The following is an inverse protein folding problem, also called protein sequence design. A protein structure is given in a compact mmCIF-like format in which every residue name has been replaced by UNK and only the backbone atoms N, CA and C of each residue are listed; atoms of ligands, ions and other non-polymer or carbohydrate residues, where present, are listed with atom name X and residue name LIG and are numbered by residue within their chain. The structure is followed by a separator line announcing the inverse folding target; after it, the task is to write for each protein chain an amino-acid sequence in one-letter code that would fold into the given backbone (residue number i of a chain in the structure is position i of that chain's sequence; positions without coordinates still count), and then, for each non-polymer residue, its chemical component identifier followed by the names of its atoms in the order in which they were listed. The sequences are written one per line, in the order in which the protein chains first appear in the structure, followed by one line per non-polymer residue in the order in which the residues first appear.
data_IF_488415275914
#
_entry.id   IF_488415275914
#
_cell.length_a   1.000
_cell.length_b   1.000
_cell.length_c   1.000
_cell.angle_alpha   90.00
_cell.angle_beta   90.00
_cell.angle_gamma   90.00
#
_symmetry.space_group_name_H-M   'P 1'
#
loop_
_entity.id
_entity.type
_entity.pdbx_description
1 polymer ?
#
# COMPACT_ATOMS: atom_id res chain seq x y z
N UNK A 1 -12.85 -17.60 9.02
CA UNK A 1 -11.98 -16.44 9.91
C UNK A 1 -11.30 -15.85 9.18
N UNK A 2 -11.23 -14.49 9.52
CA UNK A 2 -10.50 -14.12 7.86
C UNK A 2 -8.56 -13.86 8.90
N UNK A 3 -7.60 -13.80 8.51
CA UNK A 3 -6.70 -13.13 9.44
C UNK A 3 -6.46 -12.33 8.13
N UNK A 4 -5.95 -10.85 8.92
CA UNK A 4 -5.00 -9.90 8.17
C UNK A 4 -3.78 -9.16 8.75
N UNK A 5 -2.82 -8.69 8.19
CA UNK A 5 -1.69 -8.74 8.61
C UNK A 5 -1.74 -6.57 7.62
N UNK A 6 -1.72 -6.06 8.83
CA UNK A 6 -1.52 -4.35 8.11
C UNK A 6 -0.63 -3.31 9.41
N UNK A 7 0.49 -2.89 8.36
CA UNK A 7 1.13 -2.06 9.16
C UNK A 7 0.24 -0.80 9.46
N UNK A 8 -1.31 -0.34 8.44
CA UNK A 8 -1.85 0.99 9.19
C UNK A 8 -2.47 0.12 9.96
N UNK A 9 -2.69 0.12 11.01
CA UNK A 9 -3.79 0.47 12.36
C UNK A 9 -5.22 0.79 11.54
N UNK A 10 -5.87 -0.05 10.97
CA UNK A 10 -7.17 0.57 10.29
C UNK A 10 -8.57 -0.35 11.02
N UNK A 11 -9.34 0.48 11.89
CA UNK A 11 -9.94 0.24 12.45
C UNK A 11 -10.97 -0.35 11.92
N UNK A 12 -11.40 -0.17 10.45
CA UNK A 12 -11.80 -0.75 9.65
C UNK A 12 -12.04 -1.88 8.91
N UNK A 13 -10.74 -2.56 9.02
CA UNK A 13 -10.55 -4.03 8.75
C UNK A 13 -11.17 -4.43 10.22
N UNK A 14 -11.08 -4.15 11.37
CA UNK A 14 -11.58 -4.75 12.58
C UNK A 14 -13.25 -5.10 12.54
N UNK A 15 -13.79 -3.75 12.33
CA UNK A 15 -15.29 -3.54 12.23
C UNK A 15 -15.85 -4.11 10.96
N UNK A 16 -15.54 -4.37 10.04
CA UNK A 16 -15.74 -4.45 8.78
C UNK A 16 -16.18 -6.28 8.64
N UNK A 17 -14.94 -7.37 8.86
CA UNK A 17 -14.44 -8.09 8.47
C UNK A 17 -14.70 -9.26 9.66
N UNK A 18 -14.21 -8.91 11.14
CA UNK A 18 -14.07 -10.06 11.83
C UNK A 18 -13.19 -10.46 12.65
N UNK A 19 -11.77 -9.97 11.20
CA UNK A 19 -10.72 -10.53 11.52
C UNK A 19 -10.02 -10.40 12.79
N UNK A 20 -8.76 -11.36 13.10
CA UNK A 20 -7.70 -11.64 13.59
C UNK A 20 -6.59 -10.62 12.99
N UNK A 21 -6.01 -10.00 13.91
CA UNK A 21 -5.12 -8.75 12.91
C UNK A 21 -4.00 -9.00 14.01
N UNK A 22 -2.69 -8.82 12.53
CA UNK A 22 -1.40 -8.61 13.39
C UNK A 22 -0.69 -7.41 12.70
N UNK A 23 -0.77 -6.30 13.44
CA UNK A 23 0.53 -5.38 13.30
C UNK A 23 1.64 -5.00 13.06
N UNK A 24 2.44 -5.10 12.44
CA UNK A 24 4.28 -4.98 12.59
C UNK A 24 4.40 -3.51 12.42
N UNK A 25 5.43 -3.01 12.75
CA UNK A 25 6.02 -1.57 12.93
C UNK A 25 7.18 -1.64 13.84
N UNK A 26 8.24 -1.04 13.18
CA UNK A 26 9.67 -0.42 13.79
C UNK A 26 9.26 0.27 15.09
N UNK A 27 8.70 0.52 15.85
CA UNK A 27 7.80 1.94 16.47
C UNK A 27 7.13 1.47 17.53
N UNK A 28 7.49 1.25 18.44
CA UNK A 28 6.43 0.95 19.54
C UNK A 28 5.31 2.01 19.72
N UNK A 29 5.72 3.22 20.10
CA UNK A 29 4.43 4.17 20.09
C UNK A 29 3.54 3.98 19.43
N UNK A 30 3.38 4.30 17.99
CA UNK A 30 2.40 4.35 16.92
C UNK A 30 1.81 2.64 17.28
N UNK A 31 2.44 1.47 16.94
CA UNK A 31 2.45 0.47 17.21
C UNK A 31 1.28 0.16 18.21
N UNK A 32 1.62 0.72 19.98
CA UNK A 32 0.02 0.30 20.73
C UNK A 32 -0.68 1.53 20.82
N UNK A 33 -0.71 2.43 20.04
CA UNK A 33 -1.55 3.19 20.08
C UNK A 33 -2.65 2.45 18.96
N UNK A 34 -2.09 2.43 17.55
CA UNK A 34 -2.66 1.55 16.35
C UNK A 34 -3.16 0.17 17.42
N UNK A 35 -2.87 -0.55 17.92
CA UNK A 35 -3.20 -1.77 19.17
C UNK A 35 -4.88 -1.13 19.52
N UNK A 36 -4.62 -0.20 20.27
CA UNK A 36 -5.78 0.52 21.09
C UNK A 36 -6.67 0.84 20.30
N UNK A 37 -6.38 1.73 19.29
CA UNK A 37 -7.86 2.29 18.56
C UNK A 37 -8.44 0.60 17.31
N UNK A 38 -7.61 -0.57 17.36
CA UNK A 38 -7.97 -1.23 16.77
C UNK A 38 -8.82 -2.53 17.46
N UNK A 39 -8.03 -2.59 18.77
CA UNK A 39 -8.59 -3.27 19.56
C UNK A 39 -10.41 -3.02 20.34
N UNK A 40 -10.15 -1.39 20.43
CA UNK A 40 -11.70 -0.71 20.70
C UNK A 40 -13.12 -1.13 19.42
N UNK A 41 -12.10 -1.73 18.07
CA UNK A 41 -12.97 -1.73 16.81
C UNK A 41 -13.45 -2.87 16.53
N UNK A 42 -13.31 -3.99 17.39
CA UNK A 42 -13.35 -4.96 17.43
C UNK A 42 -14.79 -5.39 16.96
N UNK A 43 -15.55 -6.24 16.38
CA UNK A 43 -17.01 -6.86 16.71
C UNK A 43 -17.16 -7.66 17.72
N UNK A 44 -16.39 -8.51 17.91
CA UNK A 44 -16.20 -9.56 18.48
C UNK A 44 -14.64 -9.58 20.03
N UNK A 45 -15.40 -10.25 21.07
CA UNK A 45 -14.27 -10.48 22.17
C UNK A 45 -13.47 -11.49 21.66
N UNK A 46 -13.29 -12.63 20.29
CA UNK A 46 -12.30 -13.40 20.52
C UNK A 46 -11.88 -13.04 19.27
N UNK A 47 -11.73 -11.83 18.55
CA UNK A 47 -10.93 -11.54 17.65
C UNK A 47 -9.23 -11.01 18.57
N UNK A 48 -8.28 -11.38 17.98
CA UNK A 48 -6.95 -11.13 18.55
C UNK A 48 -6.40 -10.03 17.52
N UNK A 49 -5.78 -9.01 18.57
CA UNK A 49 -5.24 -7.99 17.89
C UNK A 49 -3.33 -8.00 18.27
N UNK A 50 -2.82 -8.84 17.63
CA UNK A 50 -1.36 -8.78 18.20
C UNK A 50 -0.41 -7.40 17.33
N UNK A 51 0.66 -7.25 18.11
CA UNK A 51 1.77 -6.33 17.35
C UNK A 51 2.78 -6.92 17.76
N UNK A 52 3.84 -6.22 16.74
CA UNK A 52 5.55 -7.27 16.87
C UNK A 52 5.85 -6.31 16.03
N UNK A 53 7.28 -5.99 16.81
CA UNK A 53 7.98 -4.91 16.48
C UNK A 53 8.85 -5.66 15.58
N UNK A 54 9.32 -5.05 14.23
CA UNK A 54 9.92 -5.34 12.86
C UNK A 54 10.06 -4.60 12.15
N UNK A 55 11.97 -4.91 11.26
CA UNK A 55 12.28 -4.24 10.51
C UNK A 55 11.47 -4.67 9.01
N UNK A 56 10.63 -3.82 8.46
CA UNK A 56 10.07 -4.73 7.44
C UNK A 56 11.38 -4.33 6.12
N UNK A 57 12.11 -3.50 6.28
CA UNK A 57 13.18 -3.62 5.52
C UNK A 57 14.21 -4.50 5.74
N UNK A 58 14.20 -5.86 6.66
CA UNK A 58 15.07 -6.84 6.88
C UNK A 58 14.39 -8.25 6.23
N UNK A 59 14.35 -9.09 5.76
CA UNK A 59 14.31 -10.18 4.91
C UNK A 59 14.60 -11.11 6.72
N UNK A 60 15.04 -11.31 6.92
CA UNK A 60 15.50 -12.40 8.29
C UNK A 60 14.55 -11.61 9.12
N UNK A 61 14.39 -10.37 10.03
CA UNK A 61 13.85 -10.13 10.80
C UNK A 61 12.18 -10.16 10.52
N UNK A 62 11.79 -10.13 9.16
CA UNK A 62 9.75 -10.22 8.28
C UNK A 62 10.33 -11.86 8.42
N UNK A 63 10.86 -12.59 8.24
CA UNK A 63 10.79 -13.99 7.57
C UNK A 63 10.47 -14.83 9.86
N UNK A 64 10.99 -14.51 10.27
CA UNK A 64 11.16 -14.98 11.67
C UNK A 64 9.65 -14.22 12.02
N UNK A 65 9.24 -13.30 11.78
CA UNK A 65 8.04 -12.53 12.74
C UNK A 65 6.66 -12.91 12.11
N UNK A 66 7.27 -13.74 10.74
CA UNK A 66 5.78 -14.14 9.95
C UNK A 66 5.76 -15.22 10.51
N UNK A 67 6.94 -16.33 10.32
CA UNK A 67 6.87 -17.29 10.71
C UNK A 67 6.34 -17.84 11.89
N UNK A 68 6.78 -16.64 13.28
CA UNK A 68 6.04 -17.03 14.38
C UNK A 68 4.99 -16.83 14.80
N UNK A 69 4.10 -16.26 13.53
CA UNK A 69 2.61 -16.08 14.06
C UNK A 69 1.95 -17.72 14.91
N UNK A 70 1.10 -17.55 15.66
CA UNK A 70 0.30 -18.63 16.02
C UNK A 70 -0.78 -19.02 14.63
N UNK A 71 -1.10 -18.16 13.75
CA UNK A 71 -2.22 -18.32 12.44
C UNK A 71 -1.34 -17.43 11.38
N UNK A 72 -1.15 -18.44 10.09
CA UNK A 72 -0.93 -17.69 8.86
C UNK A 72 -2.37 -16.47 8.71
N UNK A 73 -1.82 -15.30 8.32
CA UNK A 73 -2.96 -14.25 7.48
C UNK A 73 -3.31 -15.22 6.22
N UNK A 74 -4.64 -14.61 6.05
CA UNK A 74 -5.26 -14.97 4.51
C UNK A 74 -5.10 -13.60 3.96
N UNK A 75 -4.99 -12.52 4.22
CA UNK A 75 -4.87 -10.95 3.52
C UNK A 75 -3.45 -9.98 4.62
N UNK A 76 -2.46 -9.93 3.79
CA UNK A 76 -1.43 -9.23 3.90
C UNK A 76 -1.38 -7.60 2.92
N UNK A 77 -1.77 -6.27 3.71
CA UNK A 77 -1.49 -4.87 3.57
C UNK A 77 0.30 -4.90 3.62
N UNK A 78 0.35 -4.77 2.56
CA UNK A 78 1.91 -3.72 2.73
C UNK A 78 1.96 -2.13 2.21
N UNK A 79 2.33 -1.88 4.09
CA UNK A 79 1.54 -0.35 4.05
C UNK A 79 3.17 0.19 4.64
N UNK A 80 4.11 -0.33 5.23
CA UNK A 80 5.34 0.11 5.38
C UNK A 80 5.85 1.51 4.32
N UNK A 81 6.41 2.58 4.82
CA UNK A 81 7.19 3.10 3.34
C UNK A 81 6.56 4.66 4.08
N UNK A 82 7.66 5.60 3.38
CA UNK A 82 7.39 6.83 3.49
C UNK A 82 8.40 7.98 2.45
N UNK A 83 8.42 8.78 2.72
CA UNK A 83 9.95 9.74 2.21
C UNK A 83 9.99 10.91 2.85
N UNK A 84 9.71 11.17 4.01
CA UNK A 84 9.60 12.35 4.73
C UNK A 84 11.25 12.93 4.97
N UNK A 85 12.38 11.79 5.13
CA UNK A 85 13.86 11.85 4.95
C UNK A 85 14.55 11.45 3.91
N UNK A 86 14.04 11.70 2.71
CA UNK A 86 14.63 11.50 1.72
C UNK A 86 13.58 11.99 0.50
N UNK A 87 13.21 13.91 1.09
CA UNK A 87 13.32 14.76 -0.40
C UNK A 87 13.87 15.34 -0.45
N UNK A 88 14.14 15.52 -2.15
CA UNK A 88 15.64 15.99 -2.77
C UNK A 88 15.81 16.42 -4.00
N UNK A 89 16.45 16.84 -4.89
CA UNK A 89 16.70 16.40 -6.25
C UNK A 89 17.74 15.27 -6.08
N UNK A 90 17.73 14.49 -7.54
CA UNK A 90 19.04 13.77 -7.76
C UNK A 90 20.72 13.84 -7.27
N UNK A 91 20.52 14.83 -7.69
CA UNK A 91 22.08 15.62 -6.97
C UNK A 91 22.60 16.20 -5.79
N UNK A 92 21.28 16.20 -5.11
CA UNK A 92 21.38 16.57 -3.66
C UNK A 92 21.14 15.01 -2.90
N UNK A 93 20.81 14.25 -3.01
CA UNK A 93 20.44 12.71 -2.52
C UNK A 93 22.04 12.42 -2.37
N UNK A 94 22.29 11.52 -1.10
CA UNK A 94 23.65 10.71 -1.12
C UNK A 94 22.98 9.42 -1.72
N UNK A 95 23.98 8.79 -1.79
CA UNK A 95 23.69 6.73 -2.73
C UNK A 95 22.69 6.93 -0.93
N UNK A 96 22.82 6.88 0.29
CA UNK A 96 22.21 6.45 1.17
C UNK A 96 21.07 6.88 1.37
N UNK A 97 20.80 7.97 0.50
CA UNK A 97 19.18 7.90 0.78
C UNK A 97 18.66 7.39 -0.18
N UNK A 98 18.94 7.12 -1.91
CA UNK A 98 18.74 6.37 -2.25
C UNK A 98 18.10 5.06 -1.69
N UNK A 99 19.23 4.02 -1.37
CA UNK A 99 19.35 2.88 -0.56
C UNK A 99 17.86 3.00 0.76
N UNK A 100 18.16 3.45 1.49
CA UNK A 100 17.22 3.96 2.54
C UNK A 100 15.53 4.11 2.07
N UNK A 101 15.00 4.81 1.03
CA UNK A 101 13.88 5.14 0.03
C UNK A 101 13.89 3.14 -0.41
N UNK A 102 14.55 2.69 -1.11
CA UNK A 102 14.21 1.79 -1.46
C UNK A 102 14.09 0.40 -0.47
N UNK A 103 14.83 0.70 0.64
CA UNK A 103 14.71 -0.28 1.82
C UNK A 103 13.14 0.07 2.43
N UNK A 104 12.92 1.13 3.03
CA UNK A 104 11.35 1.61 3.00
C UNK A 104 10.80 1.15 2.96
N UNK A 105 10.18 1.40 1.21
CA UNK A 105 8.94 1.32 0.41
C UNK A 105 9.13 -0.04 -0.46
N UNK A 106 10.10 -0.49 -0.96
CA UNK A 106 10.53 -1.64 -1.96
C UNK A 106 10.70 -2.83 -1.25
N UNK A 107 11.30 -2.72 -0.49
CA UNK A 107 12.11 -4.20 0.05
C UNK A 107 11.16 -4.74 1.52
N UNK A 108 10.28 -3.53 2.30
CA UNK A 108 9.69 -3.72 3.11
C UNK A 108 7.89 -4.40 2.20
N UNK A 109 7.96 -4.02 0.89
CA UNK A 109 6.78 -4.54 0.48
C UNK A 109 7.19 -6.06 0.00
N UNK A 110 8.44 -6.31 -1.19
CA UNK A 110 8.61 -7.07 -1.53
C UNK A 110 9.19 -8.22 -0.36
N UNK A 111 9.79 -8.01 0.64
CA UNK A 111 10.20 -9.31 1.61
C UNK A 111 8.84 -9.80 2.37
N UNK A 112 8.04 -8.83 2.43
CA UNK A 112 6.27 -9.56 3.32
C UNK A 112 5.74 -10.31 2.33
N UNK A 113 5.64 -9.54 0.63
CA UNK A 113 4.67 -10.73 -0.30
C UNK A 113 5.30 -11.92 -0.39
N UNK A 114 7.04 -11.91 -0.49
CA UNK A 114 7.69 -13.05 -0.30
C UNK A 114 7.52 -14.34 0.40
N UNK A 115 7.65 -13.60 2.03
CA UNK A 115 7.50 -14.63 2.84
C UNK A 115 6.23 -14.99 2.74
N UNK A 116 4.90 -14.03 2.91
CA UNK A 116 3.89 -14.93 3.49
C UNK A 116 3.35 -15.47 1.81
N UNK A 117 3.86 -15.47 0.53
CA UNK A 117 3.67 -16.63 -0.57
C UNK A 117 4.20 -17.79 -0.19
N UNK A 118 5.20 -17.45 0.62
CA UNK A 118 6.25 -19.27 1.02
C UNK A 118 5.55 -19.46 1.69
N UNK A 119 4.50 -18.93 2.97
CA UNK A 119 4.09 -19.62 3.96
C UNK A 119 2.66 -20.38 3.42
N UNK A 120 1.93 -19.53 2.75
CA UNK A 120 0.54 -20.06 1.54
C UNK A 120 1.21 -21.23 0.96
N UNK A 121 1.58 -21.10 0.27
CA UNK A 121 2.09 -22.18 -0.45
C UNK A 121 2.75 -23.42 -0.19
N UNK A 122 3.85 -23.39 1.43
CA UNK A 122 3.58 -24.05 2.31
C UNK A 122 2.34 -25.02 2.62
N UNK A 123 1.74 -24.49 3.00
CA UNK A 123 -0.06 -24.51 3.97
C UNK A 123 -0.77 -25.07 3.01
N UNK A 124 -0.54 -24.84 1.43
CA UNK A 124 -1.23 -25.37 0.37
C UNK A 124 -1.01 -26.76 -0.41
N UNK A 125 0.82 -27.22 0.07
CA UNK A 125 1.27 -28.22 -0.21
C UNK A 125 0.83 -29.30 1.06
N UNK A 126 0.70 -28.71 2.43
CA UNK A 126 -0.45 -30.12 3.46
C UNK A 126 -1.27 -30.60 2.76
N UNK A 127 -1.06 -32.18 3.54
CA UNK A 127 -2.41 -33.09 3.12
C UNK A 127 -3.32 -32.54 3.93
N UNK A 128 -3.18 -31.43 4.79
CA UNK A 128 -5.12 -30.88 5.50
C UNK A 128 -5.67 -30.59 4.60
N UNK A 129 -6.38 -30.76 4.35
CA UNK A 129 -7.53 -29.72 3.09
C UNK A 129 -8.56 -29.37 3.88
N UNK A 130 -8.68 -27.65 3.27
CA UNK A 130 -9.54 -27.11 4.09
C UNK A 130 -11.30 -27.30 4.23
N UNK A 131 -11.37 -26.88 4.75
CA UNK A 131 -13.07 -26.97 4.79
C UNK A 131 -13.93 -25.87 3.89
N UNK A 132 -13.24 -24.68 3.59
CA UNK A 132 -13.31 -23.85 2.52
C UNK A 132 -12.38 -23.61 2.01
N UNK A 133 -12.56 -22.91 0.46
CA UNK A 133 -11.33 -22.54 0.05
C UNK A 133 -10.49 -21.32 0.42
N UNK A 134 -9.42 -21.09 0.79
CA UNK A 134 -8.96 -19.75 1.25
C UNK A 134 -8.79 -19.02 0.17
N UNK A 135 -8.61 -17.85 0.74
CA UNK A 135 -8.80 -16.53 0.38
C UNK A 135 -6.99 -15.82 0.17
N UNK A 136 -6.71 -15.69 -0.65
CA UNK A 136 -5.07 -15.42 -0.31
C UNK A 136 -4.59 -13.87 -0.99
N UNK A 137 -4.94 -12.79 -0.04
CA UNK A 137 -4.49 -11.59 -1.17
C UNK A 137 -3.19 -10.67 -0.34
N UNK A 138 -3.06 -10.22 -1.37
CA UNK A 138 -1.98 -9.15 -1.24
C UNK A 138 -2.29 -7.59 -1.48
N UNK A 139 -2.69 -6.51 -0.48
CA UNK A 139 -2.84 -5.53 -1.24
C UNK A 139 -1.33 -4.52 -0.78
N UNK A 140 -0.69 -3.95 -1.94
CA UNK A 140 0.49 -3.01 -1.89
C UNK A 140 -0.16 -1.59 -1.71
N UNK A 141 0.36 -0.67 -0.30
CA UNK A 141 -0.51 0.09 -0.67
C UNK A 141 1.06 1.38 -1.09
N UNK A 142 0.82 1.83 -2.19
CA UNK A 142 1.77 1.86 -2.83
C UNK A 142 1.68 3.83 -2.97
N UNK A 143 1.43 4.67 -3.77
CA UNK A 143 1.15 5.79 -4.22
C UNK A 143 1.05 6.19 -5.50
N UNK A 144 0.22 7.66 -5.65
CA UNK A 144 -0.26 8.58 -6.60
C UNK A 144 1.47 8.91 -7.28
N UNK A 145 2.60 8.97 -6.59
CA UNK A 145 3.67 9.17 -7.43
C UNK A 145 4.37 7.89 -7.95
N UNK A 146 3.66 7.02 -7.90
CA UNK A 146 4.31 5.66 -9.12
C UNK A 146 3.77 6.18 -10.09
N UNK A 147 3.26 6.88 -10.94
CA UNK A 147 2.58 7.22 -12.30
C UNK A 147 3.45 8.71 -12.32
N UNK A 148 3.82 9.38 -11.82
CA UNK A 148 4.73 10.64 -12.32
C UNK A 148 5.95 11.11 -11.37
N UNK A 149 7.07 11.18 -12.59
CA UNK A 149 7.84 11.49 -11.89
C UNK A 149 8.13 13.25 -11.49
N UNK A 150 8.16 12.81 -10.00
CA UNK A 150 8.20 14.73 -9.29
C UNK A 150 9.30 14.92 -8.78
N UNK A 151 9.64 15.71 -9.46
CA UNK A 151 10.91 16.55 -9.24
C UNK A 151 11.05 17.05 -7.56
N UNK A 152 12.26 16.25 -6.89
CA UNK A 152 12.25 16.71 -5.32
C UNK A 152 11.98 15.26 -4.66
N UNK A 153 11.36 14.54 -5.38
CA UNK A 153 11.12 13.49 -5.15
C UNK A 153 11.32 11.91 -5.60
N UNK A 154 12.59 11.63 -6.21
CA UNK A 154 13.36 11.00 -6.82
C UNK A 154 13.27 9.78 -6.13
N UNK A 155 14.10 10.00 -5.27
CA UNK A 155 14.11 8.76 -4.41
C UNK A 155 12.33 7.76 -4.09
N UNK A 156 11.71 8.58 -3.74
CA UNK A 156 10.49 8.09 -3.29
C UNK A 156 9.79 7.51 -4.96
N UNK A 157 9.69 8.86 -6.03
CA UNK A 157 9.07 8.27 -6.99
C UNK A 157 9.37 6.65 -7.54
N UNK A 158 11.36 6.57 -7.79
CA UNK A 158 11.51 5.03 -8.03
C UNK A 158 11.50 3.96 -7.07
N UNK A 159 11.15 4.12 -5.85
CA UNK A 159 10.72 3.25 -5.13
C UNK A 159 9.46 2.47 -5.32
N UNK A 160 8.38 3.96 -5.55
CA UNK A 160 7.03 3.69 -5.67
C UNK A 160 6.82 3.06 -6.52
N UNK A 161 7.41 3.53 -7.96
CA UNK A 161 7.26 2.71 -9.40
C UNK A 161 7.78 1.00 -9.56
N UNK A 162 8.81 1.14 -8.68
CA UNK A 162 9.20 -0.34 -8.53
C UNK A 162 8.19 -1.38 -7.78
N UNK A 163 7.69 -0.93 -6.54
CA UNK A 163 6.39 -1.29 -6.04
C UNK A 163 5.20 -1.92 -6.84
N UNK A 164 5.19 -0.70 -8.01
CA UNK A 164 3.79 -0.95 -8.95
C UNK A 164 4.52 -2.07 -9.74
N UNK A 165 5.93 -2.00 -10.23
CA UNK A 165 6.04 -3.16 -11.34
C UNK A 165 6.39 -4.63 -10.68
N UNK A 166 6.93 -4.91 -9.20
CA UNK A 166 6.07 -5.67 -8.59
C UNK A 166 4.84 -6.16 -8.67
N UNK A 167 3.91 -5.46 -8.21
CA UNK A 167 2.46 -6.09 -8.34
C UNK A 167 1.86 -6.23 -9.64
N UNK A 168 1.86 -5.45 -10.62
CA UNK A 168 2.16 -5.80 -11.93
C UNK A 168 2.81 -7.13 -12.54
N UNK A 169 3.66 -7.59 -12.41
CA UNK A 169 3.98 -9.01 -12.14
C UNK A 169 3.20 -9.93 -11.47
N UNK A 170 3.43 -10.03 -10.32
CA UNK A 170 2.81 -10.79 -9.46
C UNK A 170 1.51 -11.14 -10.02
N UNK A 171 0.30 -9.97 -9.72
CA UNK A 171 -0.65 -10.30 -10.07
C UNK A 171 -1.22 -11.58 -11.08
N UNK A 172 -0.02 -11.59 -12.12
CA UNK A 172 -0.07 -12.58 -13.12
C UNK A 172 0.92 -14.01 -13.01
N UNK A 173 2.04 -13.83 -11.73
CA UNK A 173 2.39 -14.97 -11.83
C UNK A 173 1.59 -15.52 -10.47
N UNK A 174 1.13 -15.54 -9.53
CA UNK A 174 0.22 -16.25 -9.04
C UNK A 174 -0.85 -16.86 -9.27
N UNK A 175 -1.27 -16.79 -9.88
CA UNK A 175 -2.52 -17.49 -10.71
C UNK A 175 -2.38 -18.75 -11.41
N UNK A 176 -0.51 -19.06 -11.13
CA UNK A 176 -0.31 -20.49 -11.13
C UNK A 176 -0.50 -21.11 -9.69
N UNK A 177 -0.79 -20.42 -8.75
CA UNK A 177 -1.16 -20.98 -7.99
C UNK A 177 -2.95 -21.55 -7.38
N UNK A 178 -3.22 -20.81 -8.16
CA UNK A 178 -5.02 -20.89 -8.08
C UNK A 178 -5.13 -22.69 -8.09
N UNK A 179 -5.84 -22.88 -7.31
CA UNK A 179 -6.25 -24.52 -7.18
C UNK A 179 -7.94 -24.41 -6.02
N UNK A 180 -8.04 -25.42 -6.31
CA UNK A 180 -9.49 -26.28 -5.41
C UNK A 180 -9.33 -25.72 -3.96
N UNK A 181 -8.08 -25.70 -3.37
CA UNK A 181 -8.24 -25.44 -1.91
C UNK A 181 -8.04 -23.66 -1.61
N UNK A 182 -7.38 -22.81 -2.55
CA UNK A 182 -6.87 -21.69 -2.34
C UNK A 182 -7.19 -20.94 -3.73
N UNK A 183 -7.60 -19.65 -3.78
CA UNK A 183 -7.20 -18.56 -4.36
C UNK A 183 -6.24 -17.51 -4.20
N UNK A 184 -5.33 -17.08 -5.11
CA UNK A 184 -4.76 -15.99 -5.02
C UNK A 184 -5.29 -15.06 -5.54
N UNK A 185 -4.92 -13.30 -5.02
CA UNK A 185 -5.01 -12.26 -5.33
C UNK A 185 -4.27 -11.32 -5.29
N UNK A 186 -4.17 -10.74 -6.29
CA UNK A 186 -2.96 -9.24 -6.04
C UNK A 186 -3.92 -7.66 -6.26
N UNK A 187 -3.54 -6.68 -5.36
CA UNK A 187 -3.96 -5.43 -5.35
C UNK A 187 -2.92 -4.12 -5.42
N UNK A 188 -3.03 -3.43 -5.71
CA UNK A 188 -2.39 -2.33 -5.27
C UNK A 188 -3.05 -1.16 -5.55
N UNK A 189 -3.06 0.05 -4.01
CA UNK A 189 -3.44 1.08 -4.17
C UNK A 189 -2.58 2.19 -4.22
N UNK A 190 -2.79 3.29 -5.15
CA UNK A 190 -2.44 4.51 -5.21
C UNK A 190 -2.34 6.16 -4.86
N UNK A 191 -2.81 5.68 -3.39
CA UNK A 191 -3.60 6.84 -3.03
C UNK A 191 -3.01 8.23 -3.62
N UNK A 192 -3.85 9.40 -3.54
CA UNK A 192 -2.91 10.85 -3.61
C UNK A 192 -2.73 11.49 -1.69
N UNK A 193 -2.40 12.14 -1.72
CA UNK A 193 -2.61 13.71 -0.25
C UNK A 193 -3.41 12.87 0.50
N UNK A 194 -3.63 12.35 1.58
CA UNK A 194 -4.47 12.55 2.53
C UNK A 194 -3.73 12.50 3.92
N UNK A 195 -4.59 13.01 4.97
CA UNK A 195 -4.22 13.72 5.71
C UNK A 195 -3.34 12.63 6.81
N UNK A 196 -2.42 12.52 7.27
CA UNK A 196 -1.67 11.47 8.11
C UNK A 196 -0.12 12.01 8.90
N UNK A 197 0.27 11.30 10.11
CA UNK A 197 1.58 12.25 10.39
C UNK A 197 2.63 12.36 9.90
N UNK A 198 2.36 11.43 8.44
CA UNK A 198 3.69 10.99 7.61
C UNK A 198 3.52 11.96 6.96
N UNK A 199 2.34 12.29 6.49
CA UNK A 199 2.16 13.95 4.99
C UNK A 199 2.93 15.36 6.12
N UNK A 200 2.13 15.14 7.21
CA UNK A 200 2.51 16.71 8.48
C UNK A 200 4.11 16.53 8.07
N UNK A 201 4.62 15.14 8.78
CA UNK A 201 6.25 15.32 8.44
C UNK A 201 6.82 15.79 6.83
N UNK A 202 6.22 15.27 5.97
CA UNK A 202 6.70 15.57 4.98
C UNK A 202 6.68 16.67 4.31
N UNK A 203 5.53 17.25 4.50
CA UNK A 203 5.07 18.69 3.92
C UNK A 203 6.79 19.89 4.99
N UNK A 204 7.19 19.20 5.80
CA UNK A 204 8.53 19.94 6.46
C UNK A 204 9.59 19.89 5.50
N UNK A 205 9.91 18.55 5.12
CA UNK A 205 11.44 18.52 3.92
C UNK A 205 10.61 18.70 2.41
N UNK A 206 9.62 18.43 2.16
CA UNK A 206 9.33 18.60 0.51
C UNK A 206 9.70 20.47 0.00
N UNK A 207 10.98 19.49 -0.80
CA UNK A 207 11.35 20.88 -1.67
C UNK A 207 10.03 21.77 -2.05
N UNK A 208 10.41 23.52 -2.83
CA UNK A 208 9.25 24.15 -2.77
C UNK A 208 8.50 24.25 -4.63
N UNK A 209 9.54 23.29 -5.31
CA UNK A 209 8.87 23.17 -6.57
C UNK A 209 7.76 21.92 -6.67
N UNK A 210 8.00 20.79 -5.58
CA UNK A 210 7.36 19.64 -5.51
C UNK A 210 5.67 20.63 -4.97
N UNK A 211 6.31 21.07 -3.97
CA UNK A 211 4.93 21.56 -3.45
C UNK A 211 4.16 22.23 -4.33
N UNK A 212 4.57 23.21 -5.22
CA UNK A 212 3.92 23.96 -6.08
C UNK A 212 3.19 23.46 -7.13
N UNK A 213 3.87 22.05 -7.91
CA UNK A 213 3.24 21.12 -8.92
C UNK A 213 2.46 20.41 -7.97
N UNK A 214 2.17 19.82 -6.58
CA UNK A 214 1.39 19.36 -5.79
C UNK A 214 -0.25 20.28 -5.53
N UNK A 215 0.07 21.28 -5.50
CA UNK A 215 -0.86 22.95 -5.26
C UNK A 215 -1.00 22.50 -3.34
N UNK A 216 0.52 22.38 -3.08
CA UNK A 216 0.71 22.33 -1.27
C UNK A 216 1.37 23.27 -1.15
N UNK A 217 1.32 24.82 -1.44
CA UNK A 217 1.86 25.45 -0.70
C UNK A 217 0.90 26.62 -0.15
N UNK A 218 -0.08 25.82 0.37
CA UNK A 218 -1.03 26.63 1.30
C UNK A 218 -0.72 25.93 2.92
N UNK A 219 -1.33 26.99 3.88
CA UNK A 219 -1.07 27.25 5.00
C UNK A 219 -1.63 25.18 5.90
N UNK A 220 -0.73 24.82 7.06
CA UNK A 220 -0.87 23.14 7.07
C UNK A 220 -2.68 23.19 7.44
N UNK A 221 -3.33 24.05 7.91
CA UNK A 221 -4.66 23.98 8.29
C UNK A 221 -5.61 23.89 7.21
N UNK A 222 -5.17 24.94 5.84
CA UNK A 222 -6.26 24.45 5.01
C UNK A 222 -6.06 23.35 3.86
N UNK A 223 -4.37 22.43 4.10
CA UNK A 223 -4.67 21.30 3.96
C UNK A 223 -4.99 20.06 4.67
N UNK A 224 -5.42 20.56 5.66
CA UNK A 224 -6.11 19.20 5.95
C UNK A 224 -7.61 19.49 6.20
N UNK A 225 -8.36 20.41 5.96
CA UNK A 225 -9.65 20.39 5.25
C UNK A 225 -9.57 19.99 3.50
N UNK A 226 -8.82 20.51 3.25
CA UNK A 226 -8.93 20.03 1.83
C UNK A 226 -9.03 18.64 1.23
N UNK A 227 -8.08 17.79 1.98
CA UNK A 227 -7.42 16.42 1.87
C UNK A 227 -8.21 15.66 2.74
N UNK A 228 -8.59 13.93 2.23
CA UNK A 228 -9.45 13.13 2.92
C UNK A 228 -8.44 12.70 3.63
N UNK A 229 -9.16 11.95 4.95
CA UNK A 229 -8.97 11.59 6.20
C UNK A 229 -8.14 9.79 5.64
N UNK A 230 -6.94 9.40 6.79
CA UNK A 230 -6.21 8.23 6.51
C UNK A 230 -7.35 7.23 6.57
N UNK A 231 -8.43 7.13 7.74
CA UNK A 231 -9.26 6.55 7.84
C UNK A 231 -10.52 6.43 6.78
N UNK A 232 -10.54 7.07 5.74
CA UNK A 232 -11.59 7.44 4.56
C UNK A 232 -10.46 6.44 3.61
N UNK A 233 -9.60 6.73 3.39
CA UNK A 233 -9.00 6.30 2.19
C UNK A 233 -8.56 4.96 2.39
N UNK A 234 -8.18 4.14 3.67
CA UNK A 234 -8.30 3.06 3.86
C UNK A 234 -9.60 2.21 3.60
N UNK A 235 -10.81 2.69 3.94
CA UNK A 235 -11.89 1.95 3.82
C UNK A 235 -12.19 2.12 2.07
N UNK A 236 -11.49 3.13 1.47
CA UNK A 236 -12.01 3.14 -0.10
C UNK A 236 -11.07 1.61 -0.86
N UNK A 237 -9.97 1.49 0.14
CA UNK A 237 -9.05 0.49 -0.39
C UNK A 237 -9.65 -0.71 0.35
N UNK A 238 -9.96 -0.90 1.53
CA UNK A 238 -10.69 -2.33 1.66
C UNK A 238 -12.25 -2.77 0.67
N UNK A 239 -12.64 -1.77 0.65
CA UNK A 239 -13.66 -1.73 -0.49
C UNK A 239 -13.88 -1.88 -1.63
N UNK A 240 -12.53 -1.89 -2.48
CA UNK A 240 -12.05 -1.92 -4.02
C UNK A 240 -11.34 -3.59 -3.94
N UNK A 241 -10.48 -3.62 -2.54
CA UNK A 241 -9.87 -4.75 -2.71
C UNK A 241 -11.01 -5.87 -2.80
N UNK A 242 -12.04 -5.69 -1.35
CA UNK A 242 -13.08 -6.93 -1.47
C UNK A 242 -13.78 -6.62 -2.75
N UNK A 243 -14.01 -6.28 -3.59
CA UNK A 243 -14.83 -5.96 -5.00
C UNK A 243 -13.71 -7.11 -6.15
N UNK A 244 -12.69 -7.29 -5.51
CA UNK A 244 -11.02 -7.94 -6.53
C UNK A 244 -10.85 -7.03 -7.58
N UNK A 245 -11.10 -5.58 -7.32
CA UNK A 245 -9.73 -4.46 -8.16
C UNK A 245 -8.47 -4.39 -8.23
N UNK A 246 -7.73 -4.56 -8.91
CA UNK A 246 -6.50 -5.05 -8.94
C UNK A 246 -6.05 -3.67 -8.49
N UNK A 247 -6.29 -2.41 -9.50
CA UNK A 247 -6.00 -1.05 -9.41
C UNK A 247 -6.68 -0.05 -8.58
N UNK A 248 -6.97 0.26 -7.63
CA UNK A 248 -7.23 0.90 -6.62
C UNK A 248 -6.56 2.51 -6.37
N UNK A 249 -7.27 3.54 -6.99
CA UNK A 249 -7.28 5.10 -6.78
C UNK A 249 -8.48 5.91 -6.59
N UNK A 250 -9.35 5.55 -6.11
CA UNK A 250 -10.59 6.27 -6.33
C UNK A 250 -10.94 6.77 -4.81
N UNK A 251 -9.84 7.40 -4.20
CA UNK A 251 -9.75 8.44 -3.18
C UNK A 251 -9.36 9.68 -3.64
N UNK A 252 -9.04 9.92 -5.08
CA UNK A 252 -8.42 11.16 -5.61
C UNK A 252 -8.56 11.04 -7.00
N UNK A 253 -9.24 11.89 -7.48
CA UNK A 253 -9.07 12.58 -9.05
C UNK A 253 -7.72 12.64 -9.52
N UNK A 254 -6.91 13.08 -8.85
CA UNK A 254 -5.25 13.49 -9.21
C UNK A 254 -4.94 12.18 -9.48
N UNK A 255 -5.31 10.82 -8.40
CA UNK A 255 -4.55 9.33 -9.02
C UNK A 255 -5.45 9.06 -9.81
N UNK A 256 -6.75 8.93 -9.92
CA UNK A 256 -7.59 8.65 -11.35
C UNK A 256 -6.83 9.26 -12.40
N UNK A 257 -6.65 10.30 -12.94
CA UNK A 257 -5.86 10.79 -13.75
C UNK A 257 -5.14 10.77 -14.24
N UNK A 258 -4.02 10.25 -13.41
CA UNK A 258 -2.63 10.19 -13.85
C UNK A 258 -2.47 8.50 -13.89
N UNK A 259 -3.33 7.94 -13.53
CA UNK A 259 -3.20 6.07 -13.83
C UNK A 259 -4.04 6.25 -15.39
N UNK A 260 -4.91 6.73 -15.69
CA UNK A 260 -5.79 6.93 -17.21
C UNK A 260 -4.61 7.30 -18.05
N UNK A 261 -3.42 8.07 -17.96
CA UNK A 261 -2.70 8.24 -18.23
C UNK A 261 -1.59 6.85 -18.98
N UNK A 262 -1.58 6.21 -17.98
CA UNK A 262 -0.38 5.44 -17.52
C UNK A 262 -0.63 3.71 -17.71
N UNK A 263 -2.03 3.65 -18.28
CA UNK A 263 -2.98 2.47 -18.44
C UNK A 263 -1.75 1.22 -19.35
N UNK A 264 -0.86 1.32 -20.34
CA UNK A 264 -0.47 0.45 -20.60
C UNK A 264 -1.13 -0.79 -20.64
N UNK A 265 -0.91 -2.13 -20.28
CA UNK A 265 -1.37 -3.44 -20.33
C UNK A 265 -1.97 -3.64 -19.03
N UNK A 266 -2.22 -2.18 -18.34
CA UNK A 266 -3.37 -2.93 -17.12
C UNK A 266 -4.90 -3.00 -17.20
N UNK A 267 -5.48 -4.17 -16.53
CA UNK A 267 -6.59 -4.07 -16.59
C UNK A 267 -7.28 -2.48 -16.82
N UNK A 268 -8.87 -1.99 -17.54
CA UNK A 268 -9.20 -0.89 -17.45
C UNK A 268 -10.41 -1.09 -15.75
N UNK A 269 -10.71 -0.19 -15.26
CA UNK A 269 -11.14 0.02 -14.44
C UNK A 269 -13.14 -0.01 -14.89
N UNK A 270 -13.51 -1.11 -13.87
CA UNK A 270 -14.94 -0.83 -14.46
C UNK A 270 -15.12 -1.37 -16.21
N UNK A 271 -16.02 -0.69 -16.47
CA UNK A 271 -15.95 -0.83 -17.97
C UNK A 271 -15.22 0.06 -19.26
N UNK A 272 -14.25 0.70 -18.27
CA UNK A 272 -13.32 1.09 -19.22
C UNK A 272 -13.26 2.58 -20.03
N UNK A 273 -14.60 2.65 -19.87
CA UNK A 273 -14.87 3.98 -20.50
C UNK A 273 -14.38 5.30 -19.68
N UNK A 274 -14.13 6.21 -18.79
CA UNK A 274 -12.85 6.84 -18.13
C UNK A 274 -12.09 6.65 -18.28
N UNK A 275 -11.17 5.15 -18.22
CA UNK A 275 -10.24 5.19 -18.70
C UNK A 275 -9.77 5.58 -19.87
N UNK A 276 -10.84 5.49 -21.40
CA UNK A 276 -10.59 5.09 -22.09
C UNK A 276 -10.90 6.44 -22.69
N UNK A 277 -11.42 7.74 -22.28
CA UNK A 277 -11.53 9.27 -22.38
C UNK A 277 -10.96 9.97 -22.00
N UNK A 278 -10.18 9.39 -20.51
CA UNK A 278 -9.00 10.07 -19.79
C UNK A 278 -7.28 10.61 -20.58
N UNK A 279 -6.96 8.81 -20.94
CA UNK A 279 -5.59 8.60 -21.84
C UNK A 279 -5.40 10.06 -22.89
N UNK A 280 -6.21 10.18 -24.60
CA UNK A 280 -5.72 11.22 -25.11
C UNK A 280 -5.98 12.69 -24.09
N UNK A 281 -6.89 13.20 -23.41
CA UNK A 281 -6.49 14.11 -22.47
C UNK A 281 -5.08 14.12 -21.78
N UNK A 282 -4.54 13.12 -20.99
CA UNK A 282 -3.47 13.18 -20.42
C UNK A 282 -2.22 13.42 -21.11
N UNK A 283 -2.48 12.38 -22.26
CA UNK A 283 -1.56 12.33 -22.95
C UNK A 283 -1.11 13.25 -24.12
N UNK A 284 -1.82 14.27 -24.56
CA UNK A 284 -2.33 15.55 -25.08
C UNK A 284 -1.87 16.75 -24.69
N UNK A 285 -2.75 16.59 -23.88
CA UNK A 285 -2.92 18.33 -23.12
C UNK A 285 -1.95 18.17 -22.06
N UNK A 286 -2.24 17.10 -20.97
CA UNK A 286 -1.73 17.67 -19.59
C UNK A 286 -0.38 17.56 -19.48
N UNK A 287 0.14 15.97 -19.99
CA UNK A 287 1.85 16.01 -19.71
C UNK A 287 2.32 16.79 -20.91
N UNK A 288 2.19 16.92 -21.82
CA UNK A 288 3.09 17.98 -22.55
C UNK A 288 3.03 19.69 -21.59
N UNK A 289 2.23 20.03 -20.75
CA UNK A 289 2.51 21.19 -20.04
C UNK A 289 3.25 20.88 -18.97
N UNK A 290 2.88 20.36 -18.24
CA UNK A 290 3.64 19.63 -16.77
C UNK A 290 5.44 19.10 -17.32
N UNK A 291 6.07 19.16 -18.73
CA UNK A 291 7.29 19.19 -19.58
C UNK A 291 8.24 20.49 -18.97
#
# INVERSE_FOLDING_TARGET
MYSSVCSLGCPVLTKQLGAHITLFSRRSDPLDKAREEVTLACASKDQDVNTVMVDMGDDQEVKEAFESQSRPADILYCAAGGNYDQNGFFVDLTAKDLENCMRNNYFSAAYAAKIMMHIWLTEDASVVKPTHQRHREIIFINSCAAFLGLPGSIAYTTSKTAVRALAHTLRMEVLRHNCADSKYSIHIAFPGDFVSPGFMKEQQTKVPLNKKIQGLEQPIEQLLHKFPTSDKVASLIVRAADRGDFIICEDSFAANALFSNMLGPSPKRGWGVFDALMSPLMGWIVIPYLR
#
